data_IF_663231710456
#
_entry.id   IF_663231710456
#
_cell.length_a   1.000
_cell.length_b   1.000
_cell.length_c   1.000
_cell.angle_alpha   90.00
_cell.angle_beta   90.00
_cell.angle_gamma   90.00
#
_symmetry.space_group_name_H-M   'P 1'
#
loop_
_entity.id
_entity.type
_entity.pdbx_description
1 polymer ?
#
# COMPACT_ATOMS: atom_id res chain seq x y z
N UNK A 1 11.60 -25.52 -14.96
CA UNK A 1 10.38 -25.12 -14.95
C UNK A 1 9.60 -26.05 -16.66
N UNK A 2 10.72 -26.46 -17.23
CA UNK A 2 10.04 -27.43 -17.94
C UNK A 2 9.97 -26.97 -19.51
N UNK A 3 10.00 -25.60 -19.65
CA UNK A 3 9.09 -24.62 -20.82
C UNK A 3 10.71 -23.57 -20.78
N UNK A 4 10.74 -22.96 -22.22
CA UNK A 4 11.50 -21.70 -21.37
C UNK A 4 11.12 -20.38 -21.98
N UNK A 5 10.00 -20.28 -21.58
CA UNK A 5 9.42 -19.09 -21.90
C UNK A 5 8.62 -18.67 -19.78
N UNK A 6 10.23 -18.10 -19.29
CA UNK A 6 10.19 -17.55 -18.51
C UNK A 6 11.12 -16.57 -18.42
N UNK A 7 10.72 -15.71 -17.74
CA UNK A 7 11.66 -14.39 -17.00
C UNK A 7 12.44 -14.06 -15.95
N UNK A 8 13.87 -13.50 -15.92
CA UNK A 8 14.58 -14.03 -14.46
C UNK A 8 14.46 -12.19 -13.92
N UNK A 9 14.18 -12.46 -12.36
CA UNK A 9 14.04 -10.57 -11.56
C UNK A 9 15.33 -11.19 -10.82
N UNK A 10 16.24 -10.27 -10.87
CA UNK A 10 17.62 -10.39 -10.00
C UNK A 10 16.72 -9.75 -9.03
N UNK A 11 17.00 -10.53 -7.06
CA UNK A 11 16.04 -9.77 -6.14
C UNK A 11 17.78 -9.73 -5.60
N UNK A 12 17.85 -8.44 -5.05
CA UNK A 12 19.01 -7.93 -4.60
C UNK A 12 18.12 -7.53 -2.38
N UNK A 13 19.26 -7.06 -1.60
CA UNK A 13 18.80 -6.05 -0.47
C UNK A 13 19.79 -4.99 -0.70
N UNK A 14 18.44 -3.84 -0.15
CA UNK A 14 18.79 -2.44 0.28
C UNK A 14 18.55 -2.35 1.63
N UNK A 15 19.64 -1.88 2.33
CA UNK A 15 19.22 -1.60 3.96
C UNK A 15 19.08 0.26 4.10
N UNK A 16 17.56 -0.07 4.70
CA UNK A 16 16.98 1.25 4.73
C UNK A 16 16.67 1.43 6.11
N UNK A 17 17.73 2.21 6.98
CA UNK A 17 17.71 2.53 8.18
C UNK A 17 18.22 0.93 8.87
N UNK A 18 17.38 0.55 9.80
CA UNK A 18 17.14 -0.92 10.84
C UNK A 18 17.17 -2.12 10.02
N UNK A 19 16.00 -1.50 8.39
CA UNK A 19 15.68 -2.65 7.88
C UNK A 19 16.02 -2.86 6.53
N UNK A 20 15.84 -3.96 6.26
CA UNK A 20 16.74 -4.59 5.04
C UNK A 20 15.38 -5.28 4.26
N UNK A 21 15.28 -4.46 3.00
CA UNK A 21 14.12 -4.59 1.89
C UNK A 21 14.84 -5.15 1.16
N UNK A 22 13.99 -6.71 0.70
CA UNK A 22 13.93 -7.30 -0.58
C UNK A 22 13.67 -6.49 -2.18
N UNK A 23 14.71 -6.25 -2.84
CA UNK A 23 13.95 -5.96 -4.30
C UNK A 23 13.87 -6.17 -5.70
N UNK A 24 13.52 -6.68 -6.34
CA UNK A 24 13.11 -7.48 -7.17
C UNK A 24 13.35 -6.40 -8.37
N UNK A 25 14.40 -6.56 -9.54
CA UNK A 25 14.58 -5.85 -10.57
C UNK A 25 14.29 -5.92 -11.32
N UNK A 26 13.05 -5.47 -11.86
CA UNK A 26 12.09 -5.52 -12.57
C UNK A 26 12.56 -4.48 -14.38
N UNK A 27 13.44 -4.01 -13.91
CA UNK A 27 14.05 -2.98 -14.96
C UNK A 27 15.09 -3.85 -15.90
N UNK A 28 16.04 -4.45 -14.70
CA UNK A 28 17.12 -5.11 -15.79
C UNK A 28 16.59 -6.35 -16.30
N UNK A 29 15.48 -6.88 -15.62
CA UNK A 29 14.73 -8.41 -15.98
C UNK A 29 13.81 -7.65 -17.56
N UNK A 30 13.76 -6.41 -18.33
CA UNK A 30 12.94 -5.85 -18.61
C UNK A 30 11.82 -6.14 -18.65
N UNK A 31 11.30 -6.25 -17.87
CA UNK A 31 9.54 -6.94 -17.74
C UNK A 31 9.12 -5.27 -17.41
N UNK A 32 9.67 -4.29 -16.96
CA UNK A 32 8.82 -3.00 -16.91
C UNK A 32 8.67 -2.42 -18.19
N UNK A 33 9.80 -2.71 -18.81
CA UNK A 33 9.99 -1.90 -20.75
C UNK A 33 8.95 -2.60 -21.30
N UNK A 34 8.15 -4.07 -20.94
CA UNK A 34 7.48 -4.86 -21.59
C UNK A 34 6.11 -4.32 -21.02
N UNK A 35 5.44 -3.68 -20.19
CA UNK A 35 4.45 -3.53 -19.58
C UNK A 35 3.94 -2.10 -20.00
N UNK A 36 2.96 -1.52 -20.65
CA UNK A 36 2.46 -0.39 -21.07
C UNK A 36 1.31 -0.01 -20.12
N UNK A 37 0.66 0.67 -19.89
CA UNK A 37 -1.07 1.64 -19.01
C UNK A 37 -1.10 2.38 -19.71
N UNK A 38 -2.52 2.36 -20.58
CA UNK A 38 -3.19 3.43 -21.01
C UNK A 38 -3.90 4.40 -19.66
N UNK A 39 -3.46 4.20 -19.08
CA UNK A 39 -4.31 4.76 -17.28
C UNK A 39 -2.80 5.78 -16.90
N UNK A 40 -3.31 6.37 -16.75
CA UNK A 40 -2.23 7.13 -15.61
C UNK A 40 -2.96 6.96 -14.04
N UNK A 41 -1.43 6.43 -13.12
CA UNK A 41 -1.75 7.28 -11.90
C UNK A 41 -1.71 8.03 -11.31
N UNK A 42 -2.58 8.31 -10.66
CA UNK A 42 -3.43 9.25 -10.44
C UNK A 42 -3.15 9.26 -8.58
N UNK A 43 -2.44 9.76 -7.99
CA UNK A 43 -2.24 9.72 -6.34
C UNK A 43 -2.56 10.63 -5.63
N UNK A 44 -2.95 10.49 -4.73
CA UNK A 44 -3.92 11.36 -3.73
C UNK A 44 -2.73 12.17 -2.75
N UNK A 45 -1.54 12.63 -3.31
CA UNK A 45 -0.48 13.40 -2.64
C UNK A 45 -0.31 14.08 -1.33
N UNK A 46 0.47 14.41 -0.50
CA UNK A 46 0.36 15.63 0.64
C UNK A 46 -0.79 16.77 0.35
N UNK A 47 -0.55 17.25 -0.82
CA UNK A 47 -1.34 18.43 -1.47
C UNK A 47 -3.20 17.89 -1.20
N UNK A 48 -3.03 16.80 -1.79
CA UNK A 48 -4.74 16.49 -1.39
C UNK A 48 -4.98 16.06 0.41
N UNK A 49 -4.14 16.01 0.97
CA UNK A 49 -4.30 15.51 2.32
C UNK A 49 -4.55 16.83 2.80
N UNK A 50 -3.90 17.66 2.51
CA UNK A 50 -3.79 19.22 3.38
C UNK A 50 -4.81 19.80 2.74
N UNK A 51 -5.48 19.43 1.40
CA UNK A 51 -6.54 20.18 0.95
C UNK A 51 -7.89 19.57 1.31
N UNK A 52 -7.78 18.35 2.28
CA UNK A 52 -9.18 17.67 2.93
C UNK A 52 -8.66 17.62 4.29
N UNK A 53 -7.94 18.01 4.56
CA UNK A 53 -8.16 18.78 6.19
C UNK A 53 -8.10 20.00 5.96
N UNK A 54 -8.10 20.84 5.16
CA UNK A 54 -8.59 23.03 5.51
C UNK A 54 -10.14 22.48 5.15
N UNK A 55 -10.64 21.70 3.99
CA UNK A 55 -11.59 21.34 4.20
C UNK A 55 -12.74 21.37 4.91
N UNK A 56 -12.47 20.12 5.79
CA UNK A 56 -13.05 19.34 7.10
C UNK A 56 -12.35 20.83 8.04
N UNK A 57 -11.88 21.51 8.26
CA UNK A 57 -11.83 22.70 9.13
C UNK A 57 -12.65 23.25 9.24
N UNK A 58 -13.24 23.22 8.00
CA UNK A 58 -14.42 24.79 7.27
C UNK A 58 -16.25 24.11 8.15
N UNK A 59 -15.91 22.65 8.66
CA UNK A 59 -17.04 21.88 9.54
C UNK A 59 -17.05 22.16 10.84
N UNK A 60 -18.02 23.37 11.02
CA UNK A 60 -18.30 23.32 12.76
C UNK A 60 -18.68 22.90 13.46
N UNK A 61 -18.57 22.60 15.08
CA UNK A 61 -18.98 22.01 16.18
C UNK A 61 -18.20 20.47 16.00
N UNK A 62 -17.30 20.16 15.52
CA UNK A 62 -16.33 18.93 15.28
C UNK A 62 -15.05 19.18 15.19
N UNK A 63 -14.25 18.58 16.75
CA UNK A 63 -13.06 18.55 16.55
C UNK A 63 -12.36 17.17 15.58
N UNK A 64 -11.77 17.55 14.97
CA UNK A 64 -11.32 16.61 13.93
C UNK A 64 -9.60 15.93 14.59
N UNK A 65 -9.91 14.80 14.51
CA UNK A 65 -8.86 13.57 14.79
C UNK A 65 -8.44 12.86 13.38
N UNK A 66 -7.01 12.43 13.11
CA UNK A 66 -6.64 11.92 12.31
C UNK A 66 -5.70 10.77 12.34
N UNK A 67 -5.72 9.79 11.48
CA UNK A 67 -4.80 8.78 11.50
C UNK A 67 -4.36 8.20 10.27
N UNK A 68 -3.01 7.41 10.41
CA UNK A 68 -2.77 7.05 8.71
C UNK A 68 -2.87 5.55 8.69
N UNK A 69 -3.94 4.77 8.17
CA UNK A 69 -4.16 3.25 8.48
C UNK A 69 -2.58 2.60 7.19
N UNK A 70 -2.41 1.28 7.71
CA UNK A 70 -1.24 0.91 7.01
C UNK A 70 -1.85 -0.54 6.24
N UNK A 71 -1.78 -0.83 4.99
CA UNK A 71 -1.72 -2.40 4.88
C UNK A 71 -0.67 -3.29 4.95
N UNK A 72 -0.93 -4.19 5.85
CA UNK A 72 0.08 -4.87 6.44
C UNK A 72 0.36 -5.98 5.19
N UNK A 73 1.94 -5.83 4.30
CA UNK A 73 2.63 -6.20 3.62
C UNK A 73 1.55 -6.51 2.31
N UNK A 74 1.33 -4.79 2.06
CA UNK A 74 0.13 -4.92 0.61
C UNK A 74 0.18 -5.38 -0.54
N UNK A 75 1.08 -5.45 -1.20
CA UNK A 75 1.86 -5.90 -2.46
C UNK A 75 1.06 -7.60 -2.02
N UNK A 76 1.96 -7.92 -1.33
CA UNK A 76 1.80 -9.67 -1.29
C UNK A 76 0.77 -10.11 -0.93
N UNK A 77 0.06 -9.54 0.04
CA UNK A 77 -1.98 -9.99 -0.37
C UNK A 77 -2.38 -10.26 -1.27
N UNK A 78 -2.40 -9.45 -2.48
CA UNK A 78 -2.70 -9.92 -3.83
C UNK A 78 -2.10 -11.20 -4.72
N UNK A 79 -2.61 -11.82 -5.02
CA UNK A 79 -2.13 -12.86 -5.96
C UNK A 79 -1.76 -12.99 -7.54
N UNK A 80 -0.78 -13.28 -8.28
CA UNK A 80 0.33 -12.95 -8.93
C UNK A 80 -1.07 -14.41 -9.91
N UNK A 81 -2.13 -13.45 -11.01
CA UNK A 81 -2.32 -14.93 -11.83
C UNK A 81 -1.49 -15.64 -12.29
N UNK A 82 -1.78 -16.87 -12.21
CA UNK A 82 -1.18 -18.42 -12.45
C UNK A 82 -0.53 -18.56 -13.81
N UNK A 83 -1.14 -17.98 -14.98
CA UNK A 83 -0.68 -17.52 -16.27
C UNK A 83 0.48 -16.68 -16.25
N UNK A 84 1.13 -16.15 -15.39
CA UNK A 84 1.69 -14.63 -14.97
C UNK A 84 2.94 -15.04 -14.18
N UNK A 85 2.92 -16.05 -13.30
CA UNK A 85 3.71 -16.71 -12.66
C UNK A 85 5.74 -16.57 -13.02
N UNK A 86 5.32 -17.21 -14.67
CA UNK A 86 6.33 -17.87 -15.15
C UNK A 86 7.94 -16.48 -15.29
N UNK A 87 6.70 -15.63 -16.01
CA UNK A 87 7.34 -14.19 -16.65
C UNK A 87 7.78 -13.15 -15.22
N UNK A 88 7.79 -13.62 -14.11
CA UNK A 88 8.63 -13.04 -12.64
C UNK A 88 9.63 -14.05 -11.92
N UNK A 89 10.45 -14.73 -12.19
CA UNK A 89 10.88 -15.92 -11.99
C UNK A 89 11.95 -15.61 -11.16
N UNK A 90 11.69 -15.33 -9.38
CA UNK A 90 13.14 -14.49 -8.90
C UNK A 90 13.95 -15.11 -9.32
N UNK A 91 15.42 -14.22 -8.69
CA UNK A 91 16.59 -15.42 -8.60
C UNK A 91 17.62 -14.38 -7.91
N UNK A 92 18.24 -15.03 -6.67
CA UNK A 92 18.99 -14.68 -5.64
C UNK A 92 20.13 -15.67 -5.20
N UNK A 93 21.28 -14.86 -4.61
CA UNK A 93 22.45 -16.60 -4.22
C UNK A 93 21.94 -16.15 -2.60
N UNK A 94 22.17 -17.72 -2.54
CA UNK A 94 22.25 -17.71 -0.78
C UNK A 94 23.51 -17.77 -0.33
N UNK A 95 23.85 -17.66 1.55
CA UNK A 95 25.05 -17.39 1.63
C UNK A 95 26.06 -18.07 1.45
N UNK A 96 25.98 -19.19 0.46
CA UNK A 96 26.81 -20.04 0.25
C UNK A 96 27.34 -20.03 -1.56
N UNK A 97 26.75 -18.96 -1.67
CA UNK A 97 26.69 -18.47 -2.73
C UNK A 97 26.25 -19.31 -4.20
N UNK A 98 25.03 -20.38 -3.66
CA UNK A 98 24.75 -21.14 -4.66
C UNK A 98 22.98 -20.29 -4.82
N UNK A 99 22.64 -20.61 -6.55
CA UNK A 99 21.23 -19.78 -7.36
C UNK A 99 20.53 -20.70 -6.75
N UNK A 100 19.39 -19.74 -6.50
CA UNK A 100 17.88 -20.08 -6.08
C UNK A 100 17.35 -19.35 -6.82
N UNK A 101 16.29 -20.26 -7.05
CA UNK A 101 14.90 -19.53 -7.95
C UNK A 101 13.53 -20.06 -7.77
N UNK A 102 12.77 -19.15 -7.86
CA UNK A 102 11.35 -18.99 -6.84
C UNK A 102 10.62 -18.41 -7.53
N UNK A 103 9.13 -19.34 -7.69
CA UNK A 103 7.85 -19.03 -8.47
C UNK A 103 7.32 -17.27 -7.59
N UNK A 104 7.05 -16.42 -7.62
CA UNK A 104 6.53 -15.66 -6.99
C UNK A 104 4.67 -15.78 -6.90
N UNK A 105 3.80 -15.78 -5.82
CA UNK A 105 2.72 -16.27 -5.50
C UNK A 105 2.30 -14.79 -5.54
N UNK A 106 2.65 -13.69 -5.00
CA UNK A 106 2.01 -12.68 -5.28
C UNK A 106 2.76 -11.38 -5.96
N UNK A 107 2.43 -10.05 -6.20
CA UNK A 107 2.48 -9.21 -6.52
C UNK A 107 4.48 -8.91 -5.95
N UNK A 108 5.13 -8.35 -6.42
CA UNK A 108 6.43 -7.98 -6.06
C UNK A 108 6.67 -6.46 -6.24
N UNK A 109 7.73 -6.20 -5.33
CA UNK A 109 8.35 -4.68 -5.24
C UNK A 109 9.37 -4.90 -6.71
N UNK A 110 9.30 -3.58 -7.12
CA UNK A 110 10.08 -3.85 -8.42
C UNK A 110 9.07 -3.61 -9.48
N UNK A 111 8.17 -4.33 -10.07
CA UNK A 111 7.51 -4.32 -11.30
C UNK A 111 6.76 -3.10 -11.50
N UNK A 112 6.50 -2.25 -12.55
CA UNK A 112 5.60 -1.40 -12.86
C UNK A 112 4.09 -1.79 -12.93
N UNK A 113 4.17 -3.12 -13.75
CA UNK A 113 2.72 -3.86 -13.52
C UNK A 113 2.28 -4.45 -12.14
N UNK A 114 2.98 -4.66 -10.91
CA UNK A 114 2.93 -4.80 -9.46
C UNK A 114 1.98 -3.13 -9.13
N UNK A 115 2.44 -2.26 -9.47
CA UNK A 115 2.27 -0.90 -8.95
C UNK A 115 0.80 -0.26 -9.28
N UNK A 116 0.97 -0.61 -10.61
CA UNK A 116 -0.47 -0.83 -11.19
C UNK A 116 -1.69 -1.33 -11.07
N UNK A 117 -1.73 -2.56 -10.47
CA UNK A 117 -2.59 -3.45 -10.49
C UNK A 117 -2.96 -3.42 -8.69
N UNK A 118 -1.82 -3.05 -8.03
CA UNK A 118 -2.05 -2.89 -6.69
C UNK A 118 -2.73 -1.18 -6.26
N UNK A 119 -2.41 -0.61 -7.04
CA UNK A 119 -3.27 0.67 -6.85
C UNK A 119 -4.59 0.97 -7.25
N UNK A 120 -5.08 -0.33 -8.67
CA UNK A 120 -6.64 -0.18 -8.54
C UNK A 120 -7.27 -0.78 -8.04
N UNK A 121 -6.71 -1.92 -6.71
CA UNK A 121 -7.39 -2.25 -5.71
C UNK A 121 -7.71 -1.49 -4.28
N UNK A 122 -6.11 -1.16 -4.36
CA UNK A 122 -6.52 0.21 -3.23
C UNK A 122 -7.30 1.12 -3.12
N UNK A 123 -7.51 2.11 -4.59
CA UNK A 123 -7.78 3.44 -4.85
C UNK A 123 -9.83 2.51 -4.71
N UNK A 124 -9.78 1.03 -5.14
CA UNK A 124 -11.75 0.44 -4.81
C UNK A 124 -11.87 0.25 -3.16
N UNK A 125 -10.58 0.24 -2.56
CA UNK A 125 -10.65 0.17 -0.87
C UNK A 125 -10.74 1.43 -0.21
N UNK A 126 -10.24 2.65 -0.86
CA UNK A 126 -10.53 3.90 -0.28
C UNK A 126 -11.68 4.14 -1.05
N UNK A 127 -12.17 4.20 -2.09
CA UNK A 127 -13.36 4.62 -2.60
C UNK A 127 -14.53 3.97 -1.02
N UNK A 128 -14.59 2.63 -1.71
CA UNK A 128 -15.65 2.58 -0.78
C UNK A 128 -15.50 2.72 0.73
N UNK A 129 -14.63 2.84 1.57
CA UNK A 129 -14.24 3.86 3.02
C UNK A 129 -15.08 4.79 2.91
N UNK A 130 -14.71 5.63 2.00
CA UNK A 130 -15.44 7.32 1.67
C UNK A 130 -16.66 7.04 1.00
N UNK A 131 -17.55 6.55 0.37
CA UNK A 131 -18.56 6.36 -0.12
C UNK A 131 -19.61 5.80 0.61
N UNK A 132 -19.24 4.25 1.36
CA UNK A 132 -19.86 3.10 1.64
C UNK A 132 -20.22 3.60 3.20
N UNK A 133 -18.81 3.85 3.85
CA UNK A 133 -18.31 4.19 4.98
C UNK A 133 -18.77 5.71 5.38
N UNK A 134 -18.55 6.44 4.81
CA UNK A 134 -18.41 8.16 5.62
C UNK A 134 -17.89 7.86 6.00
N UNK A 135 -16.41 7.58 5.74
CA UNK A 135 -14.69 8.38 6.44
C UNK A 135 -14.16 9.09 5.54
N UNK A 136 -14.16 10.36 5.69
CA UNK A 136 -13.10 10.57 5.16
C UNK A 136 -12.08 10.42 4.76
N UNK A 137 -11.30 9.98 3.80
CA UNK A 137 -9.85 9.42 3.65
C UNK A 137 -9.18 9.86 2.59
N UNK A 138 -8.29 9.90 2.45
CA UNK A 138 -6.90 9.83 0.78
C UNK A 138 -6.69 8.15 0.84
N UNK A 139 -5.73 7.99 -0.30
CA UNK A 139 -5.29 6.66 -0.24
C UNK A 139 -3.53 6.94 -0.80
N UNK A 140 -2.44 7.16 -0.92
CA UNK A 140 -1.12 6.84 -1.03
C UNK A 140 -0.68 5.70 -1.10
N UNK A 141 -0.75 4.92 -2.22
CA UNK A 141 -0.40 3.25 -2.68
C UNK A 141 -0.93 2.65 -0.97
N UNK A 142 -0.05 2.18 -0.17
CA UNK A 142 -0.73 1.39 0.98
C UNK A 142 -1.21 1.94 2.25
N UNK A 143 -1.33 3.57 2.12
CA UNK A 143 -1.04 4.34 3.09
C UNK A 143 -2.55 4.78 3.20
N UNK A 144 -3.29 5.04 3.86
CA UNK A 144 -4.47 5.33 4.14
C UNK A 144 -4.72 6.47 5.33
N UNK A 145 -4.83 8.01 5.10
CA UNK A 145 -4.75 9.09 5.62
C UNK A 145 -6.51 9.07 5.78
N UNK A 146 -6.78 8.92 6.95
CA UNK A 146 -8.51 8.96 7.69
C UNK A 146 -9.03 10.19 8.36
N UNK A 147 -9.82 10.83 8.36
CA UNK A 147 -9.99 11.33 9.58
C UNK A 147 -11.78 10.78 10.01
N UNK A 148 -11.88 11.36 11.35
CA UNK A 148 -12.92 11.35 12.00
C UNK A 148 -13.44 12.71 13.24
N UNK A 149 -14.56 12.95 13.24
CA UNK A 149 -15.04 13.44 14.72
C UNK A 149 -14.54 13.06 15.89
N UNK A 150 -13.62 13.31 17.02
CA UNK A 150 -13.06 13.22 18.27
C UNK A 150 -13.68 11.90 19.07
N UNK A 151 -15.12 12.47 19.46
CA UNK A 151 -15.92 11.64 19.54
C UNK A 151 -16.40 10.27 18.92
N UNK A 152 -16.28 10.41 17.80
CA UNK A 152 -16.80 9.09 16.68
C UNK A 152 -15.86 8.02 16.64
N UNK A 153 -13.94 9.00 16.63
CA UNK A 153 -12.72 8.40 16.37
C UNK A 153 -12.91 6.67 16.97
N UNK A 154 -13.40 6.61 17.90
CA UNK A 154 -13.22 4.51 18.15
C UNK A 154 -14.21 3.77 17.80
N UNK A 155 -14.90 4.29 17.59
CA UNK A 155 -15.92 3.48 16.50
C UNK A 155 -15.69 3.34 15.27
N UNK A 156 -15.26 4.75 14.45
CA UNK A 156 -14.68 4.60 13.04
C UNK A 156 -13.52 3.47 13.11
N UNK A 157 -12.56 3.90 13.70
CA UNK A 157 -11.59 2.72 13.86
C UNK A 157 -11.68 1.51 13.86
N UNK A 158 -12.98 0.95 14.76
CA UNK A 158 -13.55 -0.34 14.67
C UNK A 158 -14.37 -0.78 13.31
N UNK A 159 -15.18 0.23 13.02
CA UNK A 159 -16.09 0.26 11.78
C UNK A 159 -14.98 -0.20 10.51
N UNK A 160 -13.31 0.43 10.36
CA UNK A 160 -12.89 0.35 9.23
C UNK A 160 -11.75 -1.36 9.25
N UNK A 161 -11.54 -1.40 10.71
CA UNK A 161 -11.19 -2.27 10.77
C UNK A 161 -11.76 -4.08 10.27
N UNK A 162 -13.24 -3.73 10.88
CA UNK A 162 -13.83 -4.74 10.44
C UNK A 162 -14.57 -4.79 9.24
N UNK A 163 -14.31 -3.56 7.93
CA UNK A 163 -15.17 -3.84 7.23
C UNK A 163 -13.71 -4.33 6.28
N UNK A 164 -12.35 -3.92 6.51
CA UNK A 164 -11.09 -4.52 5.85
C UNK A 164 -10.98 -6.07 6.49
N UNK A 165 -11.26 -6.66 7.22
CA UNK A 165 -11.41 -7.71 7.59
C UNK A 165 -12.62 -8.52 6.84
N UNK A 166 -13.87 -8.11 6.93
CA UNK A 166 -14.57 -8.66 5.93
C UNK A 166 -13.83 -8.53 4.81
N UNK A 167 -13.34 -8.07 3.77
CA UNK A 167 -12.90 -7.76 2.26
C UNK A 167 -11.47 -8.80 1.84
N UNK A 168 -11.18 -9.19 3.78
CA UNK A 168 -10.08 -10.23 3.86
C UNK A 168 -8.65 -9.51 3.49
N UNK A 169 -8.54 -8.33 3.82
CA UNK A 169 -6.84 -7.41 3.74
C UNK A 169 -6.69 -7.31 5.52
N UNK A 170 -5.24 -7.67 5.12
CA UNK A 170 -4.47 -7.67 6.89
C UNK A 170 -4.16 -6.06 6.90
N UNK A 171 -4.38 -5.35 7.88
CA UNK A 171 -3.71 -4.17 8.33
C UNK A 171 -2.72 -4.22 9.45
N UNK A 172 -1.85 -2.68 9.70
CA UNK A 172 -1.52 -3.08 11.03
C UNK A 172 -2.35 -2.01 11.92
N UNK A 173 -2.57 -2.93 13.22
CA UNK A 173 -3.60 -2.65 14.18
C UNK A 173 -2.66 -1.65 15.44
N UNK A 174 -1.70 -1.84 15.65
CA UNK A 174 -1.29 -1.79 17.03
C UNK A 174 0.69 -1.52 16.29
N UNK A 175 1.42 -1.17 17.23
CA UNK A 175 2.81 -0.67 17.34
C UNK A 175 3.02 0.37 16.29
N UNK A 176 4.24 0.60 15.83
CA UNK A 176 4.54 1.65 15.44
C UNK A 176 3.51 2.30 14.09
N UNK A 177 3.13 1.80 13.50
CA UNK A 177 1.83 2.13 12.12
C UNK A 177 0.41 1.26 12.47
N UNK A 178 0.12 0.73 13.74
CA UNK A 178 -1.22 0.61 14.09
C UNK A 178 -1.75 2.08 15.24
N UNK A 179 -1.47 3.27 15.31
CA UNK A 179 -1.64 4.64 15.96
C UNK A 179 -3.13 4.47 15.69
N UNK A 180 -3.54 4.63 17.05
CA UNK A 180 -5.11 5.54 17.19
C UNK A 180 -5.48 6.66 16.46
N UNK A 181 -6.26 7.08 15.96
CA UNK A 181 -6.27 8.35 15.80
C UNK A 181 -5.93 9.13 16.64
N UNK A 182 -5.75 10.58 16.21
CA UNK A 182 -5.01 11.41 17.68
C UNK A 182 -5.58 12.47 16.43
N UNK A 183 -5.27 14.61 17.41
CA UNK A 183 -5.05 15.81 17.08
C UNK A 183 -3.64 15.71 15.85
N UNK A 184 -3.08 15.19 16.40
CA UNK A 184 -1.70 15.49 15.43
C UNK A 184 -0.76 13.81 15.18
N UNK A 185 -0.66 13.42 13.88
CA UNK A 185 -0.55 12.10 13.57
C UNK A 185 0.09 12.53 11.92
N UNK A 186 1.24 11.35 11.56
CA UNK A 186 2.01 11.73 10.90
C UNK A 186 1.57 10.82 9.53
N UNK A 187 1.60 11.87 8.05
CA UNK A 187 1.12 11.20 7.28
C UNK A 187 2.19 11.85 5.81
N UNK A 188 2.64 11.08 5.11
CA UNK A 188 3.38 10.92 3.82
C UNK A 188 4.75 11.42 3.88
N UNK A 189 5.20 11.55 5.49
CA UNK A 189 6.18 11.85 5.75
C UNK A 189 6.33 13.88 6.22
N UNK A 190 4.84 13.81 6.48
CA UNK A 190 4.25 14.95 7.04
C UNK A 190 3.67 14.93 8.74
N UNK A 191 3.80 15.93 9.60
CA UNK A 191 2.73 15.76 10.69
C UNK A 191 2.04 16.64 10.32
N UNK A 192 0.69 16.28 10.65
CA UNK A 192 -0.38 17.17 10.68
C UNK A 192 -1.70 17.44 11.83
N UNK A 193 -1.15 18.65 11.98
CA UNK A 193 -1.82 19.28 13.53
C UNK A 193 -3.04 19.42 13.25
N UNK A 194 -3.99 19.17 14.19
CA UNK A 194 -5.50 19.41 13.64
C UNK A 194 -6.26 20.25 14.70
N UNK A 195 -5.26 20.91 15.32
CA UNK A 195 -5.67 21.52 16.28
C UNK A 195 -6.20 23.18 16.13
#
# INVERSE_FOLDING_TARGET
LGHSNWRIMRRFVIEQGAKLRPIDDGLEAQLNSAYTSTIRLDLQDADYVIALTLELGKTKGFDWVGKTLDLSKAYKQLPIRPSHRDLAVVFFRDKQGKARYYIPNALMFGSTAAVYAFNRVSRSIWFLINVLLKVPSAVYFDDYPMFAPEKAAPETDVLVSDFLDLLGWRHDRTGPKGKPFAPSFDVLGLTLDLA
#
